data_IF_532393829397
#
_entry.id   IF_532393829397
#
_cell.length_a   1.000
_cell.length_b   1.000
_cell.length_c   1.000
_cell.angle_alpha   90.00
_cell.angle_beta   90.00
_cell.angle_gamma   90.00
#
_symmetry.space_group_name_H-M   'P 1'
#
loop_
_entity.id
_entity.type
_entity.pdbx_description
1 polymer ?
#
# COMPACT_ATOMS: atom_id res chain seq x y z
N UNK A 1 -7.18 -28.21 46.20
CA UNK A 1 -5.80 -28.02 44.81
C UNK A 1 -6.98 -27.64 43.73
N UNK A 2 -6.37 -26.15 43.00
CA UNK A 2 -6.64 -25.45 42.36
C UNK A 2 -8.25 -25.46 41.26
N UNK A 3 -8.06 -24.13 41.64
CA UNK A 3 -9.56 -23.71 40.39
C UNK A 3 -8.86 -23.48 39.16
N UNK A 4 -9.79 -23.41 38.03
CA UNK A 4 -9.62 -22.99 36.76
C UNK A 4 -8.75 -22.62 36.09
N UNK A 5 -8.23 -22.46 34.58
CA UNK A 5 -8.35 -21.27 33.57
C UNK A 5 -8.75 -22.00 31.90
N UNK A 6 -9.76 -21.81 31.58
CA UNK A 6 -9.73 -22.33 30.41
C UNK A 6 -9.24 -20.86 29.46
N UNK A 7 -8.61 -20.81 28.94
CA UNK A 7 -7.82 -20.25 27.78
C UNK A 7 -9.16 -19.31 27.25
N UNK A 8 -9.23 -18.01 27.19
CA UNK A 8 -10.11 -17.09 26.39
C UNK A 8 -9.86 -17.97 24.46
N UNK A 9 -11.22 -18.36 24.10
CA UNK A 9 -11.17 -17.83 22.31
C UNK A 9 -11.59 -16.56 21.89
N UNK A 10 -10.78 -15.82 21.78
CA UNK A 10 -10.27 -14.52 20.89
C UNK A 10 -11.56 -14.60 20.13
N UNK A 11 -12.52 -13.82 20.35
CA UNK A 11 -13.89 -13.78 19.87
C UNK A 11 -12.84 -12.69 18.92
N UNK A 12 -13.46 -13.10 16.98
CA UNK A 12 -12.87 -11.91 16.41
C UNK A 12 -13.71 -10.68 16.22
N UNK A 13 -12.83 -9.69 17.08
CA UNK A 13 -13.35 -8.45 17.51
C UNK A 13 -13.46 -8.29 15.91
N UNK A 14 -15.27 -7.62 16.12
CA UNK A 14 -15.85 -6.67 15.21
C UNK A 14 -14.72 -5.82 14.71
N UNK A 15 -14.79 -5.41 12.93
CA UNK A 15 -13.58 -4.56 12.82
C UNK A 15 -14.97 -3.13 12.79
N UNK A 16 -13.58 -2.41 12.88
CA UNK A 16 -14.12 -0.92 13.20
C UNK A 16 -14.53 -1.10 12.00
N UNK A 17 -15.53 0.36 11.77
CA UNK A 17 -16.10 0.35 10.40
C UNK A 17 -14.61 1.21 9.65
N UNK A 18 -14.24 0.46 7.89
CA UNK A 18 -13.09 0.39 6.95
C UNK A 18 -13.16 2.07 7.43
N UNK A 19 -12.32 2.73 6.97
CA UNK A 19 -11.70 4.31 6.72
C UNK A 19 -11.90 4.27 4.95
N UNK A 20 -12.67 5.13 4.56
CA UNK A 20 -12.12 5.48 3.62
C UNK A 20 -11.35 6.21 3.15
N UNK A 21 -10.51 5.74 1.81
CA UNK A 21 -9.03 6.52 1.81
C UNK A 21 -9.52 7.38 0.53
N UNK A 22 -8.83 8.73 0.99
CA UNK A 22 -8.92 10.15 0.04
C UNK A 22 -7.70 9.57 -0.63
N UNK A 23 -7.94 9.48 -2.03
CA UNK A 23 -7.13 9.78 -3.04
C UNK A 23 -7.08 10.79 -3.89
N UNK A 24 -6.65 12.18 -3.45
CA UNK A 24 -6.50 13.55 -3.60
C UNK A 24 -5.43 13.58 -4.70
N UNK A 25 -4.21 13.40 -4.96
CA UNK A 25 -3.74 13.89 -6.27
C UNK A 25 -4.03 12.51 -7.68
N UNK A 26 -5.00 13.00 -7.90
CA UNK A 26 -5.21 12.05 -9.15
C UNK A 26 -6.73 12.79 -9.91
N UNK A 27 -6.27 12.36 -11.27
CA UNK A 27 -6.98 13.14 -12.41
C UNK A 27 -8.78 12.58 -12.50
N UNK A 28 -8.55 11.42 -12.38
CA UNK A 28 -9.98 10.45 -12.00
C UNK A 28 -9.94 9.96 -10.85
N UNK A 29 -10.91 8.29 -11.10
CA UNK A 29 -10.77 7.57 -10.62
C UNK A 29 -10.15 6.43 -10.46
N UNK A 30 -9.85 5.47 -9.81
CA UNK A 30 -8.81 4.61 -9.28
C UNK A 30 -9.94 3.13 -9.80
N UNK A 31 -9.41 2.05 -10.27
CA UNK A 31 -10.36 0.83 -10.31
C UNK A 31 -10.95 0.65 -9.09
N UNK A 32 -11.82 -0.06 -8.83
CA UNK A 32 -13.03 -0.04 -7.52
C UNK A 32 -12.29 -0.81 -6.57
N UNK A 33 -11.43 -2.03 -7.44
CA UNK A 33 -10.48 -2.74 -6.44
C UNK A 33 -9.21 -2.54 -5.80
N UNK A 34 -8.67 -1.05 -6.23
CA UNK A 34 -7.49 -0.44 -5.86
C UNK A 34 -8.11 0.73 -4.71
N UNK A 35 -9.40 1.41 -4.85
CA UNK A 35 -9.98 1.87 -4.17
C UNK A 35 -10.14 1.15 -2.52
N UNK A 36 -10.88 -0.40 -3.17
CA UNK A 36 -10.73 -1.09 -2.05
C UNK A 36 -9.57 -1.46 -1.12
N UNK A 37 -8.42 -1.54 -1.97
CA UNK A 37 -7.43 -1.83 -1.15
C UNK A 37 -6.65 -0.32 -0.24
N UNK A 38 -6.23 0.91 -0.82
CA UNK A 38 -6.51 1.68 -0.26
C UNK A 38 -7.25 1.93 0.98
N UNK A 39 -8.65 1.39 1.14
CA UNK A 39 -9.27 2.04 2.34
C UNK A 39 -9.05 1.01 3.21
N UNK A 40 -8.49 -0.41 3.26
CA UNK A 40 -7.46 -1.50 3.87
C UNK A 40 -6.69 -1.11 4.49
N UNK A 41 -5.54 -0.12 3.62
CA UNK A 41 -4.40 0.06 4.12
C UNK A 41 -4.68 1.43 4.79
N UNK A 42 -5.24 2.54 5.22
CA UNK A 42 -5.52 3.58 5.26
C UNK A 42 -6.73 3.23 6.68
N UNK A 43 -7.51 1.93 6.83
CA UNK A 43 -8.14 1.25 8.21
C UNK A 43 -6.87 0.37 8.92
N UNK A 44 -5.76 -0.11 8.53
CA UNK A 44 -5.32 -0.66 9.32
C UNK A 44 -3.78 -0.47 9.51
N UNK A 45 -3.48 0.23 9.09
CA UNK A 45 -1.55 0.70 8.69
C UNK A 45 -1.81 1.64 9.93
N UNK A 46 -1.48 2.04 11.12
CA UNK A 46 -1.46 3.48 11.52
C UNK A 46 -0.79 4.36 11.01
N UNK A 47 -1.28 5.59 10.55
CA UNK A 47 -0.95 6.66 10.45
C UNK A 47 -1.08 7.15 8.79
N UNK A 48 -1.61 5.85 8.45
CA UNK A 48 -1.85 5.66 6.51
C UNK A 48 -3.00 6.68 6.26
N UNK A 49 -3.84 6.75 7.32
CA UNK A 49 -5.01 8.07 6.75
C UNK A 49 -4.83 9.10 6.96
N UNK A 50 -3.61 9.46 7.64
CA UNK A 50 -3.14 10.65 7.36
C UNK A 50 -2.19 11.11 6.03
N UNK A 51 -1.95 10.57 5.53
CA UNK A 51 -1.25 11.07 4.36
C UNK A 51 -1.52 11.13 2.72
N UNK A 52 -1.04 11.54 1.67
CA UNK A 52 -1.48 12.20 0.34
C UNK A 52 -1.37 10.76 -0.03
N UNK A 53 -2.40 10.46 -1.11
CA UNK A 53 -2.42 9.26 -1.67
C UNK A 53 -2.70 9.72 -3.15
N UNK A 54 -1.56 9.52 -3.80
CA UNK A 54 -1.34 9.67 -5.42
C UNK A 54 -2.16 8.25 -6.25
N UNK A 55 -2.81 8.84 -7.39
CA UNK A 55 -3.84 8.13 -7.74
C UNK A 55 -3.90 7.96 -9.49
N UNK A 56 -4.50 8.14 -10.24
CA UNK A 56 -4.63 8.03 -11.38
C UNK A 56 -3.64 9.89 -11.93
N UNK A 57 -2.74 9.02 -13.08
CA UNK A 57 -1.88 10.07 -14.01
C UNK A 57 -1.82 10.06 -15.38
N UNK A 58 -2.58 11.15 -16.33
CA UNK A 58 -2.55 10.37 -17.70
C UNK A 58 -0.79 10.63 -18.12
N UNK A 59 0.17 11.49 -17.61
CA UNK A 59 1.04 11.54 -18.03
C UNK A 59 2.23 10.59 -17.31
N UNK A 60 1.36 9.64 -17.12
CA UNK A 60 2.51 8.75 -16.45
C UNK A 60 2.69 7.48 -17.54
N UNK A 61 4.14 7.36 -17.37
CA UNK A 61 4.55 6.02 -18.50
C UNK A 61 4.47 4.50 -18.13
N UNK A 62 3.44 4.16 -17.46
CA UNK A 62 2.79 3.18 -16.88
C UNK A 62 1.35 2.09 -17.07
N UNK A 63 1.55 2.75 -19.05
CA UNK A 63 -0.30 2.21 -19.34
C UNK A 63 -1.25 1.15 -18.16
N UNK A 64 -0.03 0.32 -17.34
CA UNK A 64 -1.05 -0.27 -16.38
C UNK A 64 -1.32 -0.44 -15.23
N UNK A 65 -0.61 0.63 -14.95
CA UNK A 65 -0.73 1.14 -13.23
C UNK A 65 -1.32 2.40 -13.46
N UNK A 66 -0.61 3.49 -12.98
CA UNK A 66 -1.23 5.20 -12.64
C UNK A 66 -2.28 5.92 -13.64
N UNK A 67 -1.66 5.61 -15.28
CA UNK A 67 -3.20 5.76 -16.16
C UNK A 67 -4.52 4.80 -16.39
N UNK A 68 -4.05 3.34 -15.94
CA UNK A 68 -5.22 2.74 -16.03
C UNK A 68 -5.58 2.95 -14.39
N UNK A 69 -5.29 3.76 -13.94
CA UNK A 69 -5.94 3.65 -12.25
C UNK A 69 -5.70 2.00 -11.47
N UNK A 70 -5.00 1.47 -11.88
CA UNK A 70 -4.11 0.27 -11.37
C UNK A 70 -3.01 0.46 -10.49
N UNK A 71 -2.46 2.02 -9.70
CA UNK A 71 -1.26 1.80 -8.89
C UNK A 71 -1.70 3.32 -8.10
N UNK A 72 -0.91 3.38 -6.84
CA UNK A 72 -1.05 4.58 -5.95
C UNK A 72 0.23 4.77 -5.39
N UNK A 73 0.52 5.66 -4.99
CA UNK A 73 1.36 6.39 -4.25
C UNK A 73 1.28 6.70 -3.33
N UNK A 74 1.45 6.20 -1.93
CA UNK A 74 1.67 6.24 -0.36
C UNK A 74 2.88 7.20 -0.13
N UNK A 75 2.50 8.77 -0.31
CA UNK A 75 3.46 10.05 0.08
C UNK A 75 3.79 10.02 1.87
N UNK A 76 4.71 9.17 1.92
CA UNK A 76 5.29 9.14 3.35
C UNK A 76 6.17 10.40 3.71
N UNK A 77 6.69 10.82 2.61
CA UNK A 77 7.98 11.71 2.99
C UNK A 77 9.17 11.82 3.81
N UNK A 78 9.26 12.05 4.29
CA UNK A 78 10.57 11.26 5.28
C UNK A 78 10.37 10.48 6.63
N UNK A 79 9.16 9.89 6.62
CA UNK A 79 8.35 8.71 7.38
C UNK A 79 8.73 7.44 7.24
N UNK A 80 10.07 7.36 6.72
CA UNK A 80 10.20 5.54 6.59
C UNK A 80 10.03 4.68 7.15
N UNK A 81 9.91 4.98 8.57
CA UNK A 81 9.20 3.81 9.61
C UNK A 81 7.36 3.78 8.86
N UNK A 82 6.72 4.85 8.29
CA UNK A 82 5.34 4.75 8.05
C UNK A 82 5.76 3.82 6.58
N UNK A 83 6.60 4.27 5.59
CA UNK A 83 6.68 3.64 4.47
C UNK A 83 6.71 1.45 4.50
N UNK A 84 7.96 1.42 5.54
CA UNK A 84 8.03 0.12 5.57
C UNK A 84 6.61 -0.68 6.38
N UNK A 85 5.93 -0.09 7.30
CA UNK A 85 4.86 -0.19 7.48
C UNK A 85 3.58 -0.40 6.69
N UNK A 86 3.65 0.67 5.51
CA UNK A 86 2.84 -0.09 4.63
C UNK A 86 3.21 -1.24 3.49
N UNK A 87 4.72 -1.21 3.26
CA UNK A 87 5.35 -1.79 2.68
C UNK A 87 4.69 -3.73 3.13
N UNK A 88 4.77 -3.58 4.59
CA UNK A 88 4.43 -4.79 5.06
C UNK A 88 3.50 -5.61 4.85
N UNK A 89 2.43 -4.70 5.66
CA UNK A 89 0.99 -5.03 4.90
C UNK A 89 0.63 -5.12 3.97
N UNK A 90 1.04 -4.64 2.72
CA UNK A 90 0.87 -4.92 1.34
C UNK A 90 1.64 -6.08 0.90
N UNK A 91 2.67 -6.92 1.69
CA UNK A 91 3.51 -8.13 1.90
C UNK A 91 2.49 -9.60 2.30
N UNK A 92 2.10 -9.00 3.52
CA UNK A 92 1.26 -10.14 3.93
C UNK A 92 -0.28 -10.46 3.18
N UNK A 93 -0.81 -8.94 2.78
CA UNK A 93 -2.05 -8.80 2.22
C UNK A 93 -1.94 -9.46 0.92
N UNK A 94 -0.96 -9.69 0.09
CA UNK A 94 -0.81 -9.21 -1.39
C UNK A 94 -1.71 -9.97 -2.34
N UNK A 95 -2.27 -11.14 -2.01
CA UNK A 95 -2.69 -12.03 -2.64
C UNK A 95 -4.27 -11.16 -2.43
N UNK A 96 -4.96 -10.67 -1.13
CA UNK A 96 -6.05 -10.03 -0.98
C UNK A 96 -5.95 -8.81 -1.58
N UNK A 97 -4.98 -7.76 -1.73
CA UNK A 97 -4.87 -6.38 -1.99
C UNK A 97 -5.24 -6.64 -3.81
N UNK A 98 -4.75 -7.69 -4.31
CA UNK A 98 -4.10 -8.04 -5.77
C UNK A 98 -2.78 -7.27 -6.27
N UNK A 99 -2.12 -6.98 -5.12
CA UNK A 99 -0.70 -6.40 -5.27
C UNK A 99 -0.05 -6.92 -6.36
N UNK A 100 0.54 -6.48 -7.36
CA UNK A 100 1.57 -7.00 -8.63
C UNK A 100 2.83 -6.33 -8.51
N UNK A 101 3.06 -5.45 -7.91
CA UNK A 101 4.63 -5.43 -7.28
C UNK A 101 4.44 -4.07 -6.45
N UNK A 102 5.62 -3.81 -5.48
CA UNK A 102 5.89 -2.60 -4.88
C UNK A 102 7.10 -1.82 -5.28
N UNK A 103 7.57 -0.41 -5.44
CA UNK A 103 8.70 -0.05 -5.21
C UNK A 103 9.29 0.78 -3.78
N UNK A 104 9.95 0.47 -3.30
CA UNK A 104 10.48 1.15 -2.24
C UNK A 104 11.83 1.27 -1.76
N UNK A 105 12.27 2.31 -1.63
CA UNK A 105 13.58 2.94 -1.39
C UNK A 105 14.78 2.76 -2.77
N UNK A 106 14.43 2.83 -3.56
CA UNK A 106 14.92 2.30 -4.95
C UNK A 106 15.39 1.01 -5.16
N UNK A 107 14.08 0.04 -4.30
CA UNK A 107 14.03 -1.12 -4.70
C UNK A 107 12.75 -2.03 -5.64
N UNK A 108 12.68 -2.99 -6.02
CA UNK A 108 11.41 -3.04 -6.44
C UNK A 108 11.52 -5.10 -6.21
N UNK A 109 9.57 -5.11 -5.34
CA UNK A 109 9.72 -6.23 -4.98
C UNK A 109 8.34 -6.80 -5.99
N UNK A 110 8.37 -7.67 -6.52
CA UNK A 110 7.47 -8.45 -7.61
C UNK A 110 6.66 -9.85 -7.30
N UNK A 111 6.73 -10.48 -5.98
CA UNK A 111 5.97 -11.50 -5.45
C UNK A 111 6.11 -11.11 -3.71
N UNK A 112 5.48 -11.64 -2.71
CA UNK A 112 5.46 -11.82 -1.49
C UNK A 112 6.34 -12.61 -0.69
N UNK A 113 7.00 -13.46 -1.27
CA UNK A 113 7.94 -14.29 -1.09
C UNK A 113 9.29 -13.95 -1.81
N UNK A 114 9.41 -13.17 -3.03
CA UNK A 114 10.51 -12.74 -3.72
C UNK A 114 12.06 -11.89 -3.15
N UNK A 115 12.83 -11.73 -3.52
CA UNK A 115 13.81 -10.86 -3.19
C UNK A 115 13.69 -9.32 -3.99
N UNK A 116 13.76 -8.35 -2.93
CA UNK A 116 13.92 -7.49 -3.85
C UNK A 116 14.69 -7.25 -5.06
N UNK A 117 15.26 -6.38 -5.87
CA UNK A 117 15.55 -5.93 -7.26
C UNK A 117 16.28 -4.52 -6.68
N UNK A 118 17.55 -3.97 -6.55
CA UNK A 118 17.85 -2.53 -7.02
C UNK A 118 17.61 -2.02 -8.42
N UNK A 119 17.17 -0.75 -8.50
CA UNK A 119 16.92 -0.34 -9.57
C UNK A 119 17.75 0.65 -9.91
N UNK A 120 17.40 0.94 -11.18
CA UNK A 120 19.02 1.84 -11.76
C UNK A 120 18.61 2.71 -10.92
N UNK A 121 19.33 4.31 -10.59
CA UNK A 121 19.15 5.46 -10.66
C UNK A 121 18.52 6.66 -11.35
N UNK A 122 17.25 6.74 -11.05
CA UNK A 122 16.39 7.63 -11.93
C UNK A 122 16.64 9.06 -11.47
N UNK A 123 17.41 9.47 -10.82
CA UNK A 123 18.00 10.76 -10.59
C UNK A 123 16.67 11.77 -9.21
N UNK A 124 16.89 11.74 -8.18
CA UNK A 124 15.97 12.12 -6.59
C UNK A 124 15.17 11.35 -6.36
N UNK A 125 14.80 11.90 -5.33
CA UNK A 125 13.55 11.24 -3.96
C UNK A 125 12.93 10.62 -4.87
N UNK A 126 11.86 11.40 -5.36
CA UNK A 126 10.60 10.94 -6.10
C UNK A 126 10.88 9.87 -7.39
N UNK A 127 11.81 10.21 -8.07
CA UNK A 127 11.72 9.23 -9.19
C UNK A 127 12.54 7.98 -8.31
N UNK A 128 13.26 7.92 -7.18
CA UNK A 128 13.64 6.67 -6.84
C UNK A 128 12.65 6.42 -5.37
N UNK A 129 11.75 6.74 -5.26
CA UNK A 129 10.71 6.42 -4.37
C UNK A 129 10.99 6.11 -3.01
N UNK A 130 11.74 7.13 -2.66
CA UNK A 130 12.42 6.91 -1.25
C UNK A 130 11.35 7.90 -0.57
N UNK A 131 10.54 8.67 -1.03
CA UNK A 131 9.61 9.36 -0.36
C UNK A 131 7.66 9.07 -0.08
N UNK A 132 8.04 7.99 -1.40
CA UNK A 132 6.33 7.53 -1.62
C UNK A 132 6.95 5.87 -1.76
N UNK A 133 5.60 4.90 -1.26
CA UNK A 133 5.60 3.82 -1.50
C UNK A 133 4.67 3.67 -2.82
N UNK A 134 5.29 2.93 -3.64
CA UNK A 134 4.70 2.82 -4.95
C UNK A 134 3.89 0.90 -4.94
N UNK A 135 2.47 0.85 -5.34
CA UNK A 135 2.23 -0.03 -5.53
C UNK A 135 1.30 -0.13 -6.86
N UNK A 136 1.46 -1.22 -7.27
CA UNK A 136 0.91 -1.78 -8.63
C UNK A 136 -0.30 -2.99 -8.07
N UNK A 137 -1.05 -2.84 -8.84
CA UNK A 137 -2.40 -3.97 -8.61
C UNK A 137 -2.84 -4.47 -9.74
N UNK A 138 -3.20 -5.67 -9.90
CA UNK A 138 -3.75 -6.57 -10.74
C UNK A 138 -5.35 -6.20 -10.98
N UNK A 139 -5.30 -5.67 -12.25
CA UNK A 139 -6.38 -5.56 -13.10
C UNK A 139 -8.10 -6.50 -12.94
#
# INVERSE_FOLDING_TARGET
>A
GEAAEAAPTAAAAAAAPGRVARITNSAGNVAPGVQAAADAVVSNVPGADGITLGGTRPSAADPGGHPSGLALDYMVMSDAALGDAIVAYHVAHWDELGVEYLIWEQRMLSSPSGSWKQMADRGGVTANHFDHVHVNYRG
#
